data_IF_153236790636
#
_entry.id   IF_153236790636
#
_cell.length_a   1.000
_cell.length_b   1.000
_cell.length_c   1.000
_cell.angle_alpha   90.00
_cell.angle_beta   90.00
_cell.angle_gamma   90.00
#
_symmetry.space_group_name_H-M   'P 1'
#
loop_
_entity.id
_entity.type
_entity.pdbx_description
1 polymer ?
#
# COMPACT_ATOMS: atom_id res chain seq x y z
N UNK A 1 9.47 14.33 -8.54
CA UNK A 1 8.40 13.60 -7.52
C UNK A 1 7.93 13.22 -8.73
N UNK A 2 7.67 11.57 -8.91
CA UNK A 2 7.46 11.09 -9.51
C UNK A 2 5.98 10.54 -9.40
N UNK A 3 4.92 10.38 -10.66
CA UNK A 3 3.52 9.42 -10.64
C UNK A 3 3.78 8.49 -10.32
N UNK A 4 4.76 7.49 -10.20
CA UNK A 4 4.79 6.15 -9.27
C UNK A 4 5.25 6.05 -7.63
N UNK A 5 5.82 7.30 -7.61
CA UNK A 5 5.54 7.47 -5.68
C UNK A 5 4.17 7.97 -5.29
N UNK A 6 3.68 8.87 -5.90
CA UNK A 6 1.79 8.93 -5.63
C UNK A 6 1.13 7.23 -6.14
N UNK A 7 1.64 6.72 -6.55
CA UNK A 7 0.81 5.52 -6.62
C UNK A 7 1.29 4.68 -5.24
N UNK A 8 2.79 4.39 -5.33
CA UNK A 8 3.03 3.87 -3.83
C UNK A 8 2.13 4.29 -2.84
N UNK A 9 2.29 5.55 -2.32
CA UNK A 9 1.09 5.96 -1.12
C UNK A 9 0.58 6.16 -0.96
N UNK A 10 -0.20 5.96 -2.37
CA UNK A 10 -2.13 5.51 -2.65
C UNK A 10 -2.45 4.12 -2.10
N UNK A 11 -1.32 3.41 -2.43
CA UNK A 11 -1.50 1.88 -2.12
C UNK A 11 -1.33 1.96 -0.58
N UNK A 12 -0.24 2.01 -0.19
CA UNK A 12 0.22 2.08 1.61
C UNK A 12 -0.63 2.84 2.38
N UNK A 13 -1.85 3.90 1.53
CA UNK A 13 -3.11 4.10 2.38
C UNK A 13 -4.16 3.23 2.23
N UNK A 14 -4.57 2.67 1.31
CA UNK A 14 -5.43 2.04 0.58
C UNK A 14 -4.96 0.51 1.66
N UNK A 15 -4.13 0.45 2.13
CA UNK A 15 -4.08 -1.01 3.06
C UNK A 15 -3.88 -0.47 3.97
N UNK A 16 -3.72 0.69 4.62
CA UNK A 16 -4.45 1.33 6.09
C UNK A 16 -5.84 1.32 6.05
N UNK A 17 -6.72 1.99 5.22
CA UNK A 17 -7.92 1.81 5.62
C UNK A 17 -8.36 0.58 5.99
N UNK A 18 -8.03 -0.76 4.70
CA UNK A 18 -8.74 -2.21 4.89
C UNK A 18 -8.52 -2.37 6.68
N UNK A 19 -7.26 -2.33 7.24
CA UNK A 19 -7.08 -2.60 8.81
C UNK A 19 -8.38 -1.94 9.56
N UNK A 20 -8.78 -0.63 9.30
CA UNK A 20 -9.95 0.16 10.11
C UNK A 20 -10.94 -0.08 9.81
N UNK A 21 -11.50 -0.74 8.64
CA UNK A 21 -12.95 -1.08 8.73
C UNK A 21 -13.58 -2.41 9.35
N UNK A 22 -14.19 -2.09 9.75
CA UNK A 22 -15.36 -3.15 10.70
C UNK A 22 -16.23 -4.30 9.85
N UNK A 23 -16.43 -3.80 8.68
CA UNK A 23 -17.32 -4.54 7.75
C UNK A 23 -17.14 -5.66 6.92
N UNK A 24 -16.00 -5.50 6.35
CA UNK A 24 -15.31 -7.12 5.61
C UNK A 24 -13.94 -7.89 6.36
N UNK A 25 -14.20 -8.69 6.92
CA UNK A 25 -13.14 -9.62 7.83
C UNK A 25 -12.04 -9.70 6.35
N UNK A 26 -12.69 -9.68 5.07
CA UNK A 26 -11.55 -10.13 4.24
C UNK A 26 -10.46 -9.68 4.14
N UNK A 27 -10.84 -8.26 3.90
CA UNK A 27 -10.43 -7.13 3.58
C UNK A 27 -9.07 -7.12 4.77
N UNK A 28 -9.58 -7.37 6.10
CA UNK A 28 -8.71 -7.13 7.41
C UNK A 28 -7.37 -8.32 7.33
N UNK A 29 -7.80 -9.47 6.54
CA UNK A 29 -6.90 -10.58 6.66
C UNK A 29 -6.03 -10.22 5.31
N UNK A 30 -6.33 -9.59 4.16
CA UNK A 30 -5.16 -8.97 2.92
C UNK A 30 -5.01 -8.08 3.81
N UNK A 31 -5.19 -7.04 5.12
CA UNK A 31 -4.58 -5.86 5.06
C UNK A 31 -2.67 -5.91 5.04
N UNK A 32 -2.42 -6.78 6.09
CA UNK A 32 -1.11 -7.19 6.09
C UNK A 32 -0.25 -7.18 4.99
N UNK A 33 -0.66 -7.92 4.09
CA UNK A 33 -0.10 -8.51 2.95
C UNK A 33 -0.19 -6.98 1.37
N UNK A 34 -1.55 -6.29 1.91
CA UNK A 34 -1.78 -4.96 1.04
C UNK A 34 -0.33 -4.09 1.32
N UNK A 35 -0.26 -3.69 2.68
CA UNK A 35 0.55 -3.02 3.68
C UNK A 35 2.22 -3.09 3.07
N UNK A 36 2.55 -4.53 3.20
CA UNK A 36 4.20 -5.30 2.62
C UNK A 36 4.13 -4.99 1.56
N UNK A 37 2.94 -5.05 0.41
CA UNK A 37 2.90 -5.07 -1.09
C UNK A 37 3.18 -3.50 -1.53
N UNK A 38 2.33 -2.38 -0.59
CA UNK A 38 2.67 -1.33 -0.67
C UNK A 38 3.99 -0.85 -0.39
N UNK A 39 4.60 -1.30 0.61
CA UNK A 39 5.92 -1.15 1.04
C UNK A 39 7.26 -1.65 -0.09
N UNK A 40 6.74 -2.63 -0.45
CA UNK A 40 7.83 -3.07 -1.59
C UNK A 40 7.44 -2.29 -2.57
N UNK A 41 6.27 -2.21 -2.97
CA UNK A 41 6.10 -0.36 -3.85
C UNK A 41 7.30 0.36 -3.78
N UNK A 42 6.97 0.91 -2.17
CA UNK A 42 7.47 1.91 -2.33
C UNK A 42 8.73 2.15 -2.09
N UNK A 43 9.53 0.70 -2.04
CA UNK A 43 10.91 0.72 -1.92
C UNK A 43 11.71 0.33 -3.44
N UNK A 44 10.71 0.15 -4.31
CA UNK A 44 11.43 -0.19 -5.77
C UNK A 44 11.13 1.31 -5.96
N UNK A 45 10.12 1.71 -5.91
CA UNK A 45 10.08 3.21 -6.92
C UNK A 45 11.13 4.21 -5.83
N UNK A 46 11.26 3.74 -5.03
CA UNK A 46 12.51 4.87 -4.10
C UNK A 46 13.54 4.35 -4.81
N UNK A 47 14.12 3.19 -4.74
CA UNK A 47 15.12 2.49 -5.60
C UNK A 47 15.33 3.00 -6.84
N UNK A 48 14.28 2.63 -7.77
CA UNK A 48 14.37 3.06 -9.43
C UNK A 48 13.57 4.33 -10.01
N UNK A 49 13.89 5.61 -9.16
CA UNK A 49 12.97 6.66 -9.09
C UNK A 49 12.95 7.01 -10.26
N UNK A 50 13.59 6.24 -11.74
CA UNK A 50 13.91 7.29 -12.96
C UNK A 50 15.22 7.58 -12.78
#
# INVERSE_FOLDING_TARGET
>A
RGPMETIATVLIGLGFLMLFQPFLLVFYTYSLVTLLAGTVMFIIVSKFPE
#
